data_IF_417429272824
#
_entry.id   IF_417429272824
#
_cell.length_a   1.000
_cell.length_b   1.000
_cell.length_c   1.000
_cell.angle_alpha   90.00
_cell.angle_beta   90.00
_cell.angle_gamma   90.00
#
_symmetry.space_group_name_H-M   'P 1'
#
loop_
_entity.id
_entity.type
_entity.pdbx_description
1 polymer ?
#
# COMPACT_ATOMS: atom_id res chain seq x y z
N UNK A 1 11.45 7.18 11.26
CA UNK A 1 10.03 5.89 11.63
C UNK A 1 11.27 5.07 11.78
N UNK A 2 11.23 3.88 12.62
CA UNK A 2 11.95 2.40 12.45
C UNK A 2 12.00 1.86 11.45
N UNK A 3 11.07 1.61 10.50
CA UNK A 3 9.81 1.33 9.48
C UNK A 3 11.39 1.37 8.19
N UNK A 4 11.81 2.52 8.04
CA UNK A 4 12.78 3.27 7.42
C UNK A 4 14.30 3.25 7.18
N UNK A 5 14.48 2.61 8.57
CA UNK A 5 15.40 2.15 9.34
C UNK A 5 16.71 0.69 8.82
N UNK A 6 15.98 0.20 9.00
CA UNK A 6 16.16 -1.77 8.45
C UNK A 6 15.95 -1.63 7.45
N UNK A 7 16.54 -2.49 6.37
CA UNK A 7 16.14 -3.26 5.18
C UNK A 7 15.51 -4.01 5.79
N UNK A 8 13.91 -3.88 4.98
CA UNK A 8 12.94 -5.26 5.21
C UNK A 8 11.92 -4.96 4.08
N UNK A 9 10.86 -6.31 4.00
CA UNK A 9 10.33 -6.44 2.75
C UNK A 9 9.24 -5.06 3.28
N UNK A 10 9.14 -4.81 4.29
CA UNK A 10 7.84 -3.44 4.85
C UNK A 10 8.69 -2.55 3.76
N UNK A 11 9.83 -2.10 4.27
CA UNK A 11 10.35 -1.01 3.68
C UNK A 11 10.28 -0.67 1.94
N UNK A 12 11.21 -2.26 1.62
CA UNK A 12 10.79 -2.34 -0.05
C UNK A 12 9.57 -1.45 -0.65
N UNK A 13 8.22 -2.45 0.16
CA UNK A 13 6.58 -1.96 -0.37
C UNK A 13 6.43 -1.08 -0.05
N UNK A 14 6.89 -0.42 0.92
CA UNK A 14 6.50 0.85 1.21
C UNK A 14 7.05 2.22 0.40
N UNK A 15 8.33 1.95 0.02
CA UNK A 15 9.02 2.75 -0.97
C UNK A 15 8.85 2.41 -2.29
N UNK A 16 8.64 1.57 -2.91
CA UNK A 16 7.94 1.10 -3.95
C UNK A 16 6.25 1.71 -3.79
N UNK A 17 5.45 1.59 -3.40
CA UNK A 17 4.14 1.75 -3.52
C UNK A 17 4.66 3.84 -3.75
N UNK A 18 5.51 4.42 -2.76
CA UNK A 18 5.57 5.60 -2.61
C UNK A 18 6.23 6.40 -4.25
N UNK A 19 7.36 5.26 -4.66
CA UNK A 19 7.86 5.62 -6.09
C UNK A 19 7.06 5.35 -6.91
N UNK A 20 5.77 4.90 -7.41
CA UNK A 20 5.40 3.79 -8.56
C UNK A 20 4.29 4.26 -8.61
N UNK A 21 2.93 4.52 -7.67
CA UNK A 21 1.17 4.79 -7.48
C UNK A 21 1.41 6.49 -7.37
N UNK A 22 0.88 6.87 -8.38
CA UNK A 22 0.64 8.43 -8.25
C UNK A 22 -0.79 8.69 -8.06
N UNK A 23 -1.07 9.93 -7.69
CA UNK A 23 -2.54 10.46 -7.84
C UNK A 23 -3.52 9.90 -9.25
N UNK A 24 -4.26 9.46 -8.37
CA UNK A 24 -5.92 9.21 -9.39
C UNK A 24 -5.24 7.77 -9.66
N UNK A 25 -3.97 7.15 -9.10
CA UNK A 25 -3.99 5.72 -9.92
C UNK A 25 -4.45 4.26 -8.78
N UNK A 26 -4.65 3.24 -8.77
CA UNK A 26 -4.60 2.41 -7.63
C UNK A 26 -3.52 1.18 -8.27
N UNK A 27 -3.28 0.42 -7.30
CA UNK A 27 -2.61 -0.90 -7.14
C UNK A 27 -3.22 -2.13 -6.40
N UNK A 28 -3.42 -3.20 -7.16
CA UNK A 28 -3.46 -4.23 -6.34
C UNK A 28 -2.68 -4.73 -5.54
N UNK A 29 -2.71 -5.51 -4.21
CA UNK A 29 -2.07 -6.07 -3.26
C UNK A 29 -1.01 -6.52 -4.22
N UNK A 30 -1.23 -7.53 -5.13
CA UNK A 30 -0.65 -8.56 -5.83
C UNK A 30 0.72 -7.94 -6.53
N UNK A 31 0.06 -6.85 -7.26
CA UNK A 31 0.87 -6.05 -8.26
C UNK A 31 2.00 -5.25 -7.84
N UNK A 32 1.60 -4.89 -6.04
CA UNK A 32 2.66 -3.80 -5.42
C UNK A 32 3.69 -5.10 -5.02
N UNK A 33 2.88 -6.68 -4.92
CA UNK A 33 3.85 -7.20 -4.28
C UNK A 33 4.86 -8.26 -5.20
N UNK A 34 4.50 -8.06 -6.67
CA UNK A 34 5.21 -8.16 -8.02
C UNK A 34 5.99 -7.18 -8.19
N UNK A 35 5.81 -5.59 -7.74
CA UNK A 35 6.80 -4.44 -8.09
C UNK A 35 7.54 -4.69 -6.95
N UNK A 36 7.34 -5.47 -5.45
CA UNK A 36 8.29 -4.86 -4.66
C UNK A 36 9.82 -6.53 -4.40
N UNK A 37 9.54 -7.29 -5.47
CA UNK A 37 10.28 -8.43 -6.11
C UNK A 37 9.75 -9.91 -5.53
N UNK A 38 8.38 -9.54 -5.11
CA UNK A 38 8.03 -10.95 -4.69
C UNK A 38 6.40 -10.85 -5.06
N UNK A 39 6.13 -11.53 -6.01
CA UNK A 39 4.74 -12.09 -6.69
C UNK A 39 3.56 -12.80 -5.80
N UNK A 40 4.37 -13.42 -4.47
CA UNK A 40 3.68 -14.72 -3.53
C UNK A 40 3.44 -13.76 -2.60
N UNK A 41 3.68 -12.77 -2.16
CA UNK A 41 3.60 -11.96 -0.47
C UNK A 41 2.81 -10.73 -0.42
N UNK A 42 1.55 -10.99 -1.58
CA UNK A 42 0.37 -10.17 -1.53
C UNK A 42 -0.18 -9.89 -0.12
N UNK A 43 -0.21 -11.06 0.84
CA UNK A 43 -0.55 -11.15 2.23
C UNK A 43 0.45 -10.21 3.17
N UNK A 44 1.56 -10.25 2.59
CA UNK A 44 2.55 -9.10 3.59
C UNK A 44 2.90 -7.89 3.12
N UNK A 45 2.40 -7.73 2.04
CA UNK A 45 2.34 -6.16 1.42
C UNK A 45 0.86 -5.28 2.29
N UNK A 46 -0.14 -6.23 2.84
CA UNK A 46 -1.74 -6.04 3.70
C UNK A 46 -0.87 -5.61 5.14
N UNK A 47 -0.07 -6.32 5.26
CA UNK A 47 0.86 -6.19 6.53
C UNK A 47 1.36 -4.93 6.84
N UNK A 48 2.41 -4.63 5.55
CA UNK A 48 3.17 -3.01 5.12
C UNK A 48 2.21 -2.23 5.29
N UNK A 49 1.18 -2.18 4.77
CA UNK A 49 -0.01 -1.18 4.70
C UNK A 49 -0.09 -0.83 6.27
N UNK A 50 -0.90 -1.81 6.93
CA UNK A 50 -0.89 -1.04 8.54
C UNK A 50 0.53 -0.86 9.30
N UNK A 51 1.81 -1.14 8.96
CA UNK A 51 2.84 -0.57 9.44
C UNK A 51 2.79 0.57 8.82
N UNK A 52 2.43 1.74 7.89
CA UNK A 52 3.18 2.85 6.89
C UNK A 52 2.54 3.91 7.97
N UNK A 53 3.63 4.48 8.71
CA UNK A 53 3.96 5.51 9.28
C UNK A 53 3.26 6.98 9.40
N UNK A 54 3.32 7.00 7.46
CA UNK A 54 2.65 7.90 7.14
C UNK A 54 1.74 8.09 5.73
N UNK A 55 0.50 8.16 5.97
CA UNK A 55 -0.10 7.59 5.56
C UNK A 55 -0.42 8.78 4.69
N UNK A 56 -0.85 8.90 3.35
CA UNK A 56 -1.61 9.61 2.53
C UNK A 56 -0.45 9.95 1.50
N UNK A 57 0.74 10.51 2.66
CA UNK A 57 1.95 10.43 1.76
C UNK A 57 2.80 9.49 1.05
N UNK A 58 2.56 8.06 1.81
CA UNK A 58 2.45 6.84 1.44
C UNK A 58 1.40 6.62 0.72
N UNK A 59 0.66 6.03 -0.31
CA UNK A 59 -0.41 6.63 -0.21
C UNK A 59 -1.21 4.66 -0.65
N UNK A 60 -1.04 4.38 0.48
CA UNK A 60 -1.84 3.10 1.12
C UNK A 60 -3.68 3.00 1.20
N UNK A 61 -3.99 4.02 1.20
CA UNK A 61 -5.18 4.06 0.68
C UNK A 61 -5.34 3.81 -1.13
N UNK A 62 -4.24 3.78 -2.04
CA UNK A 62 -4.41 3.33 -3.36
C UNK A 62 -3.98 1.71 -3.41
N UNK A 63 -3.94 0.93 -2.41
CA UNK A 63 -3.62 -0.43 -2.42
C UNK A 63 -4.98 -1.31 -2.22
N UNK A 64 -5.82 -1.57 -3.23
CA UNK A 64 -6.75 -2.25 -3.18
C UNK A 64 -6.98 -3.88 -3.80
N UNK A 65 -8.04 -4.47 -3.55
CA UNK A 65 -8.07 -5.62 -4.18
C UNK A 65 -7.88 -5.58 -5.45
N UNK A 66 -7.20 -7.15 -6.17
CA UNK A 66 -7.46 -7.43 -7.54
C UNK A 66 -8.75 -7.41 -8.08
N UNK A 67 -10.03 -7.47 -7.63
CA UNK A 67 -11.25 -7.89 -7.53
C UNK A 67 -12.32 -6.03 -8.13
N UNK A 68 -11.34 -5.33 -7.47
CA UNK A 68 -11.57 -3.78 -7.75
C UNK A 68 -12.46 -3.51 -6.71
N UNK A 69 -12.44 -3.72 -5.43
CA UNK A 69 -12.97 -3.69 -4.14
C UNK A 69 -12.24 -3.14 -3.46
N UNK A 70 -12.06 -1.67 -3.01
CA UNK A 70 -11.01 -1.07 -1.65
C UNK A 70 -10.70 -1.29 -0.83
N UNK A 71 -11.15 -2.59 -0.14
CA UNK A 71 -10.49 -3.67 1.14
C UNK A 71 -10.18 -2.73 1.67
N UNK A 72 -9.54 -3.22 3.38
CA UNK A 72 -9.12 -2.67 4.27
C UNK A 72 -8.35 -1.43 4.52
N UNK A 73 -8.51 -0.76 5.39
CA UNK A 73 -7.35 0.58 5.40
C UNK A 73 -7.59 1.39 7.37
N UNK A 74 -6.32 1.30 8.06
CA UNK A 74 -6.13 1.58 9.11
C UNK A 74 -7.08 2.87 9.60
N UNK A 75 -7.40 3.71 8.92
CA UNK A 75 -8.12 4.62 9.24
C UNK A 75 -9.76 4.57 8.70
N UNK A 76 -10.20 3.56 8.76
CA UNK A 76 -11.77 2.91 8.46
C UNK A 76 -12.27 3.51 6.55
N UNK A 77 -13.07 2.17 6.34
CA UNK A 77 -13.26 2.44 4.75
C UNK A 77 -13.51 3.57 4.14
N UNK A 78 -14.74 3.92 5.01
CA UNK A 78 -15.02 5.61 4.55
C UNK A 78 -13.64 6.31 4.05
N UNK A 79 -12.56 6.70 5.15
CA UNK A 79 -11.74 7.90 5.03
C UNK A 79 -11.09 7.10 3.24
N UNK A 80 -10.97 5.38 3.20
CA UNK A 80 -10.25 5.17 2.06
C UNK A 80 -11.12 5.40 0.82
N UNK A 81 -12.37 5.63 0.83
CA UNK A 81 -12.96 5.75 -0.44
C UNK A 81 -13.30 7.00 -0.50
N UNK A 82 -13.17 7.83 0.56
CA UNK A 82 -12.52 9.34 0.37
C UNK A 82 -12.00 9.85 -0.30
N UNK A 83 -10.85 9.52 -0.24
CA UNK A 83 -9.55 9.30 -0.20
C UNK A 83 -8.85 8.95 -1.91
N UNK A 84 -9.90 8.00 -2.49
CA UNK A 84 -10.17 7.40 -3.43
C UNK A 84 -10.45 8.00 -4.86
N UNK A 85 -11.91 8.20 -4.07
CA UNK A 85 -12.64 9.32 -4.99
C UNK A 85 -11.88 11.03 -4.84
N UNK A 86 -11.22 11.49 -4.21
CA UNK A 86 -10.50 12.50 -4.40
C UNK A 86 -9.11 12.94 -5.29
#
# INVERSE_FOLDING_TARGET
HFVFLADSFTRQVLWTLLRDVKFGEAVSYKQLAELAGNSRAARAVGGAMRSNPIPILIPCHRVIRSSGQTGNYGGGNLMKEWLLSH
#
